data_IF_454305196845
#
_entry.id   IF_454305196845
#
_cell.length_a   1.000
_cell.length_b   1.000
_cell.length_c   1.000
_cell.angle_alpha   90.00
_cell.angle_beta   90.00
_cell.angle_gamma   90.00
#
_symmetry.space_group_name_H-M   'P 1'
#
loop_
_entity.id
_entity.type
_entity.pdbx_description
1 polymer ?
#
# COMPACT_ATOMS: atom_id res chain seq x y z
N UNK A 1 19.27 20.67 -9.43
CA UNK A 1 18.36 19.42 -9.77
C UNK A 1 16.89 19.85 -9.95
N UNK A 2 16.07 19.40 -11.11
CA UNK A 2 14.80 19.96 -11.59
C UNK A 2 13.80 19.34 -10.89
N UNK A 3 12.55 20.56 -10.40
CA UNK A 3 11.52 19.81 -10.07
C UNK A 3 10.60 18.95 -10.84
N UNK A 4 11.33 18.92 -12.40
CA UNK A 4 10.31 18.20 -13.05
C UNK A 4 11.01 16.44 -12.95
N UNK A 5 12.32 16.04 -12.01
CA UNK A 5 12.91 14.84 -11.55
C UNK A 5 11.61 14.43 -10.54
N UNK A 6 11.23 15.50 -9.83
CA UNK A 6 10.58 14.85 -8.75
C UNK A 6 8.58 14.64 -9.38
N UNK A 7 8.21 15.52 -10.25
CA UNK A 7 6.99 14.90 -10.78
C UNK A 7 7.33 13.45 -11.45
N UNK A 8 8.52 13.15 -12.37
CA UNK A 8 8.64 12.14 -12.93
C UNK A 8 8.48 11.03 -11.94
N UNK A 9 9.22 11.22 -10.92
CA UNK A 9 8.91 10.16 -9.62
C UNK A 9 7.71 10.14 -9.71
N UNK A 10 6.99 11.46 -9.41
CA UNK A 10 5.34 10.97 -8.70
C UNK A 10 4.60 10.23 -9.70
N UNK A 11 4.70 10.62 -11.59
CA UNK A 11 4.10 9.93 -12.38
C UNK A 11 4.31 8.38 -12.27
N UNK A 12 5.48 7.58 -12.23
CA UNK A 12 6.07 6.83 -12.23
C UNK A 12 5.66 6.01 -10.70
N UNK A 13 5.40 6.35 -9.80
CA UNK A 13 4.82 6.08 -8.15
C UNK A 13 3.45 6.20 -8.57
N UNK A 14 2.35 6.82 -9.15
CA UNK A 14 1.19 6.86 -9.97
C UNK A 14 1.27 5.64 -10.63
N UNK A 15 1.43 5.33 -11.62
CA UNK A 15 1.65 3.86 -12.32
C UNK A 15 1.79 2.67 -11.78
N UNK A 16 2.99 2.92 -11.05
CA UNK A 16 3.06 1.31 -10.12
C UNK A 16 1.97 1.56 -9.00
N UNK A 17 1.21 2.17 -8.21
CA UNK A 17 0.36 1.92 -7.75
C UNK A 17 -0.66 1.80 -8.25
N UNK A 18 -1.25 2.49 -9.28
CA UNK A 18 -2.33 1.93 -10.38
C UNK A 18 -2.32 0.63 -10.69
N UNK A 19 -1.14 -0.08 -11.38
CA UNK A 19 -0.86 -1.33 -11.60
C UNK A 19 -1.16 -2.52 -10.33
N UNK A 20 -0.67 -1.68 -8.83
CA UNK A 20 -0.58 -2.32 -8.02
C UNK A 20 -2.32 -2.73 -7.38
N UNK A 21 -3.21 -1.68 -7.61
CA UNK A 21 -4.01 -1.34 -7.64
C UNK A 21 -5.06 -2.74 -8.61
N UNK A 22 -5.03 -2.74 -9.25
CA UNK A 22 -5.33 -3.74 -10.51
C UNK A 22 -4.90 -5.24 -9.71
N UNK A 23 -3.61 -5.12 -9.62
CA UNK A 23 -2.95 -6.95 -8.48
C UNK A 23 -4.32 -7.26 -7.87
N UNK A 24 -4.43 -6.13 -6.61
CA UNK A 24 -4.97 -6.62 -5.42
C UNK A 24 -6.46 -7.09 -5.56
N UNK A 25 -7.33 -5.97 -6.79
CA UNK A 25 -7.88 -6.24 -7.29
C UNK A 25 -8.39 -7.89 -8.05
N UNK A 26 -7.60 -8.31 -8.73
CA UNK A 26 -7.28 -9.56 -9.26
C UNK A 26 -7.26 -10.43 -7.92
N UNK A 27 -6.36 -9.85 -6.86
CA UNK A 27 -6.48 -10.86 -5.86
C UNK A 27 -7.48 -11.07 -5.00
N UNK A 28 -8.51 -10.38 -4.60
CA UNK A 28 -9.72 -10.07 -4.21
C UNK A 28 -10.90 -11.02 -5.46
N UNK A 29 -10.54 -10.72 -6.34
CA UNK A 29 -11.54 -12.12 -6.74
C UNK A 29 -11.04 -13.60 -7.03
N UNK A 30 -9.61 -13.73 -7.12
CA UNK A 30 -9.05 -14.92 -7.05
C UNK A 30 -9.82 -15.54 -5.63
N UNK A 31 -9.71 -14.84 -4.48
CA UNK A 31 -10.36 -15.37 -3.48
C UNK A 31 -11.65 -15.47 -3.01
N UNK A 32 -12.40 -14.69 -4.21
CA UNK A 32 -14.21 -15.12 -3.55
C UNK A 32 -14.13 -16.13 -4.61
N UNK A 33 -13.42 -16.87 -5.47
CA UNK A 33 -13.40 -17.89 -7.00
C UNK A 33 -13.18 -18.47 -5.89
N UNK A 34 -12.25 -18.69 -5.41
CA UNK A 34 -11.48 -19.76 -4.75
C UNK A 34 -10.19 -20.16 -5.69
N UNK A 35 -9.67 -19.18 -6.74
CA UNK A 35 -8.68 -19.57 -7.96
C UNK A 35 -7.61 -20.02 -7.34
N UNK A 36 -6.61 -20.86 -6.65
CA UNK A 36 -5.68 -21.20 -6.07
C UNK A 36 -4.59 -20.88 -7.02
N UNK A 37 -4.53 -20.92 -8.42
CA UNK A 37 -3.39 -20.68 -9.40
C UNK A 37 -3.71 -18.97 -9.23
N UNK A 38 -4.42 -18.28 -9.90
CA UNK A 38 -4.36 -16.84 -10.20
C UNK A 38 -4.19 -16.18 -8.60
N UNK A 39 -4.75 -17.06 -7.05
CA UNK A 39 -4.03 -16.15 -6.27
C UNK A 39 -2.63 -16.24 -6.41
N UNK A 40 -1.98 -17.22 -6.08
CA UNK A 40 -0.20 -17.76 -6.14
C UNK A 40 0.29 -16.87 -7.32
N UNK A 41 -0.73 -16.42 -8.42
CA UNK A 41 0.67 -15.38 -9.39
C UNK A 41 -0.21 -14.18 -8.85
N UNK A 42 -1.14 -13.63 -8.41
CA UNK A 42 -1.50 -12.25 -7.61
C UNK A 42 -0.42 -11.97 -6.62
N UNK A 43 -0.29 -13.23 -5.72
CA UNK A 43 1.12 -12.58 -4.56
C UNK A 43 2.16 -12.69 -5.39
N UNK A 44 3.00 -13.03 -6.17
CA UNK A 44 4.41 -13.34 -6.93
C UNK A 44 4.10 -11.20 -7.90
N UNK A 45 3.17 -11.11 -8.18
CA UNK A 45 2.98 -10.10 -8.50
C UNK A 45 2.90 -8.82 -7.50
N UNK A 46 2.16 -9.09 -6.61
CA UNK A 46 2.08 -8.06 -5.44
C UNK A 46 3.81 -7.41 -4.63
N UNK A 47 4.72 -8.63 -4.90
CA UNK A 47 5.91 -8.53 -4.28
C UNK A 47 6.25 -7.74 -5.22
N UNK A 48 6.30 -7.98 -6.28
CA UNK A 48 7.07 -7.19 -7.39
C UNK A 48 7.12 -5.58 -7.27
N UNK A 49 5.52 -5.16 -7.24
CA UNK A 49 4.92 -4.04 -7.24
C UNK A 49 5.10 -3.23 -5.93
N UNK A 50 5.35 -4.23 -4.72
CA UNK A 50 5.69 -3.25 -3.33
C UNK A 50 6.90 -2.76 -3.75
N UNK A 51 8.21 -3.62 -4.22
CA UNK A 51 9.43 -3.71 -4.14
C UNK A 51 9.34 -2.31 -5.34
N UNK A 52 8.98 -2.20 -6.28
CA UNK A 52 8.73 -1.34 -7.15
C UNK A 52 8.02 0.13 -6.82
N UNK A 53 7.31 0.12 -5.78
CA UNK A 53 6.94 1.65 -5.29
C UNK A 53 7.63 2.02 -3.79
N UNK A 54 8.22 1.04 -3.53
CA UNK A 54 9.24 0.99 -2.11
C UNK A 54 10.32 1.79 -2.98
N UNK A 55 11.21 1.15 -3.98
CA UNK A 55 12.01 2.22 -4.37
C UNK A 55 11.77 3.43 -5.01
N UNK A 56 10.87 3.56 -5.97
CA UNK A 56 9.99 4.80 -6.05
C UNK A 56 10.25 6.04 -4.95
N UNK A 57 9.24 5.49 -4.11
CA UNK A 57 9.38 6.42 -2.83
C UNK A 57 11.25 6.51 -2.07
N UNK A 58 11.97 5.66 -1.83
CA UNK A 58 13.28 6.04 -1.77
C UNK A 58 14.15 6.98 -3.12
N UNK A 59 13.34 6.96 -4.37
CA UNK A 59 14.12 8.04 -5.38
C UNK A 59 13.39 9.45 -4.75
N UNK A 60 12.04 9.70 -4.71
CA UNK A 60 11.80 10.66 -4.40
C UNK A 60 11.97 11.43 -3.09
N UNK A 61 12.44 10.87 -2.23
CA UNK A 61 12.96 11.28 -0.93
C UNK A 61 13.86 11.47 -1.52
N UNK A 62 15.09 11.01 -2.05
CA UNK A 62 16.42 11.16 -2.42
C UNK A 62 16.35 12.57 -2.98
N UNK A 63 15.54 12.98 -3.84
CA UNK A 63 15.52 14.16 -5.00
C UNK A 63 14.54 15.08 -3.99
N UNK A 64 13.72 15.14 -3.02
CA UNK A 64 14.06 15.78 -2.23
C UNK A 64 14.77 16.67 -1.75
N UNK A 65 15.63 15.64 -0.78
CA UNK A 65 16.51 15.79 0.14
C UNK A 65 17.68 16.56 -0.65
N UNK A 66 17.77 16.29 -1.93
CA UNK A 66 18.91 17.27 -2.86
C UNK A 66 18.49 18.46 -3.21
N UNK A 67 17.18 18.80 -3.57
CA UNK A 67 16.67 19.47 -3.67
C UNK A 67 16.68 21.12 -2.28
N UNK A 68 16.11 20.43 -1.24
CA UNK A 68 16.19 20.69 0.68
C UNK A 68 17.92 20.83 0.41
N UNK A 69 18.46 20.21 -0.03
CA UNK A 69 19.99 21.09 0.27
C UNK A 69 20.51 22.64 -0.65
N UNK A 70 19.98 22.16 -1.89
CA UNK A 70 20.23 23.54 -2.60
C UNK A 70 19.73 24.79 -2.22
N UNK A 71 18.86 24.36 -1.75
CA UNK A 71 18.13 26.03 -1.35
C UNK A 71 18.10 26.61 0.38
N UNK A 72 18.99 25.81 1.01
CA UNK A 72 19.57 26.13 1.80
C UNK A 72 18.36 26.79 3.42
N UNK A 73 17.48 25.46 3.33
CA UNK A 73 16.55 25.58 4.17
C UNK A 73 17.07 25.26 5.17
N UNK A 74 16.70 25.79 6.50
CA UNK A 74 16.84 25.54 7.95
C UNK A 74 15.87 24.69 8.64
N UNK A 75 15.10 24.77 8.30
CA UNK A 75 13.42 23.71 9.09
C UNK A 75 14.36 22.12 9.23
N UNK A 76 13.35 21.57 10.44
CA UNK A 76 13.72 20.04 10.18
C UNK A 76 13.73 19.02 8.90
N UNK A 77 15.09 18.79 8.75
CA UNK A 77 14.82 18.24 7.14
C UNK A 77 14.03 16.96 7.51
N UNK A 78 13.74 16.40 8.82
CA UNK A 78 12.67 15.31 8.51
C UNK A 78 11.09 15.58 8.27
N UNK A 79 10.49 16.24 8.44
CA UNK A 79 9.26 17.37 8.68
C UNK A 79 9.40 17.46 6.99
N UNK A 80 10.54 18.26 6.18
CA UNK A 80 10.14 18.15 4.93
C UNK A 80 10.50 17.02 4.03
N UNK A 81 10.49 16.42 4.72
CA UNK A 81 10.33 14.87 3.54
C UNK A 81 8.69 14.57 3.35
N UNK A 82 7.98 15.04 4.19
CA UNK A 82 6.33 14.75 3.88
C UNK A 82 6.52 15.99 2.58
N UNK A 83 5.82 15.30 1.59
CA UNK A 83 5.62 15.65 0.31
C UNK A 83 4.95 16.98 0.47
N UNK A 84 3.49 17.15 1.25
CA UNK A 84 3.01 18.29 1.42
C UNK A 84 3.74 19.81 1.93
N UNK A 85 4.64 19.19 3.22
CA UNK A 85 5.55 20.49 3.19
C UNK A 85 6.50 20.46 2.37
N UNK A 86 6.97 19.52 1.73
CA UNK A 86 8.32 20.37 0.62
C UNK A 86 7.68 21.17 0.13
N UNK A 87 6.42 21.10 -0.82
CA UNK A 87 5.71 21.89 -1.94
C UNK A 87 5.62 23.35 -1.36
N UNK A 88 5.08 23.20 0.22
CA UNK A 88 4.68 24.21 0.69
C UNK A 88 6.06 25.22 0.56
N UNK A 89 7.31 24.25 0.86
CA UNK A 89 8.60 25.39 1.36
C UNK A 89 9.36 25.82 0.18
N UNK A 90 8.75 25.04 -1.12
CA UNK A 90 9.27 25.41 -2.13
C UNK A 90 8.65 26.49 -3.34
N UNK A 91 6.90 26.50 -2.86
CA UNK A 91 6.08 27.35 -3.37
C UNK A 91 6.38 28.92 -3.49
N UNK A 92 7.48 28.93 -2.90
CA UNK A 92 7.91 30.50 -2.81
C UNK A 92 9.33 30.87 -3.93
N UNK A 93 9.93 29.69 -4.82
CA UNK A 93 10.94 29.60 -5.21
C UNK A 93 11.11 29.27 -6.28
N UNK A 94 9.77 28.49 -6.91
CA UNK A 94 9.61 27.58 -7.81
C UNK A 94 8.37 28.16 -8.77
N UNK A 95 8.46 28.28 -9.95
CA UNK A 95 6.94 28.59 -10.93
C UNK A 95 5.66 27.76 -9.95
N UNK A 96 4.58 28.66 -10.45
CA UNK A 96 3.35 28.31 -9.22
C UNK A 96 2.94 27.06 -10.43
N UNK A 97 2.94 27.09 -12.19
CA UNK A 97 2.59 25.92 -12.54
C UNK A 97 3.18 24.81 -12.52
N UNK A 98 4.24 24.27 -11.75
CA UNK A 98 5.32 22.85 -11.28
C UNK A 98 4.68 22.65 -10.08
N UNK A 99 4.25 24.26 -9.26
CA UNK A 99 4.12 23.53 -8.05
C UNK A 99 2.02 23.25 -7.86
N UNK A 100 1.48 23.50 -8.48
CA UNK A 100 0.25 23.42 -9.34
C UNK A 100 0.16 21.77 -10.00
N UNK A 101 0.62 22.02 -10.25
CA UNK A 101 0.90 19.88 -11.02
C UNK A 101 1.46 18.89 -9.61
N UNK A 102 2.81 19.45 -8.90
CA UNK A 102 2.98 18.19 -8.29
C UNK A 102 1.90 18.44 -7.05
N UNK A 103 0.76 19.47 -6.53
CA UNK A 103 -0.26 19.18 -5.74
C UNK A 103 -1.34 18.27 -6.38
N UNK A 104 -1.47 18.49 -7.79
CA UNK A 104 -2.14 17.54 -7.97
C UNK A 104 -1.65 16.06 -8.59
N UNK A 105 -0.67 15.90 -9.11
CA UNK A 105 -0.07 14.52 -8.68
C UNK A 105 -0.18 13.62 -6.99
N UNK A 106 0.25 14.48 -6.13
CA UNK A 106 -0.10 14.55 -4.70
C UNK A 106 -0.96 14.14 -4.08
N UNK A 107 -1.90 14.56 -5.05
CA UNK A 107 -3.77 13.87 -4.02
C UNK A 107 -3.75 12.43 -5.12
N UNK A 108 -3.39 12.71 -6.20
CA UNK A 108 -3.62 11.25 -7.01
C UNK A 108 -2.87 10.09 -6.47
N UNK A 109 -1.92 10.37 -5.81
CA UNK A 109 -1.08 9.04 -5.15
C UNK A 109 -1.53 9.17 -3.84
N UNK A 110 -2.36 10.27 -3.31
CA UNK A 110 -2.98 9.54 -2.02
C UNK A 110 -4.10 9.04 -2.33
N UNK A 111 -5.05 9.96 -2.83
CA UNK A 111 -6.26 8.99 -3.58
C UNK A 111 -5.69 6.85 -3.97
N UNK A 112 -5.07 7.22 -4.72
CA UNK A 112 -4.82 5.70 -5.16
C UNK A 112 -3.90 4.64 -3.77
N UNK A 113 -3.15 5.02 -2.76
CA UNK A 113 -2.81 4.48 -1.75
C UNK A 113 -4.44 4.94 -0.64
N UNK A 114 -5.32 5.10 -0.53
CA UNK A 114 -6.35 5.23 0.28
C UNK A 114 -7.28 3.68 -0.36
N UNK A 115 -7.34 4.18 -1.62
CA UNK A 115 -7.76 2.92 -2.40
C UNK A 115 -7.51 1.44 -2.19
N UNK A 116 -5.82 1.15 -2.33
CA UNK A 116 -4.75 0.49 -2.05
C UNK A 116 -5.30 -0.30 -0.47
N UNK A 117 -4.97 0.63 0.36
CA UNK A 117 -5.65 0.17 2.05
C UNK A 117 -6.48 -0.56 2.40
N UNK A 118 -7.75 0.55 1.54
CA UNK A 118 -9.08 -0.37 1.61
C UNK A 118 -9.36 -1.13 0.83
N UNK A 119 -8.69 -1.50 -0.30
CA UNK A 119 -8.93 -3.41 -1.13
C UNK A 119 -7.87 -4.08 0.11
N UNK A 120 -6.74 -3.94 0.75
CA UNK A 120 -6.32 -4.72 0.46
C UNK A 120 -6.31 -5.21 2.00
N UNK A 121 -7.69 -4.12 3.00
CA UNK A 121 -7.86 -4.33 4.12
C UNK A 121 -9.16 -5.34 3.89
N UNK A 122 -9.85 -5.37 3.27
CA UNK A 122 -11.35 -6.06 2.57
C UNK A 122 -10.39 -7.58 2.36
N UNK A 123 -9.92 -7.51 1.69
CA UNK A 123 -8.55 -9.05 1.19
C UNK A 123 -8.33 -9.52 2.98
N UNK A 124 -8.08 -8.88 3.64
CA UNK A 124 -7.20 -9.23 4.87
C UNK A 124 -8.60 -9.75 5.34
N UNK A 125 -9.65 -9.42 5.92
CA UNK A 125 -11.00 -9.71 6.26
C UNK A 125 -11.40 -10.72 5.81
N UNK A 126 -11.35 -10.83 4.22
CA UNK A 126 -11.47 -12.23 3.61
C UNK A 126 -11.08 -13.52 4.15
N UNK A 127 -9.97 -13.67 3.80
CA UNK A 127 -8.88 -14.62 4.53
C UNK A 127 -9.04 -14.89 6.11
N UNK A 128 -9.54 -14.02 7.01
CA UNK A 128 -9.47 -14.09 8.45
C UNK A 128 -11.00 -15.02 8.47
N UNK A 129 -12.08 -14.61 7.92
CA UNK A 129 -13.15 -15.20 7.73
C UNK A 129 -12.91 -16.62 7.33
N UNK A 130 -11.93 -16.60 5.91
CA UNK A 130 -11.85 -18.12 5.58
C UNK A 130 -11.41 -19.00 6.32
N UNK A 131 -10.36 -18.35 7.57
CA UNK A 131 -9.19 -19.35 8.50
C UNK A 131 -10.34 -19.66 9.76
N UNK A 132 -11.66 -18.75 9.59
CA UNK A 132 -12.47 -18.72 10.99
C UNK A 132 -13.30 -20.10 10.77
N UNK A 133 -13.90 -19.82 9.66
CA UNK A 133 -14.37 -20.98 9.20
C UNK A 133 -13.99 -22.42 8.79
N UNK A 134 -12.85 -22.66 8.49
CA UNK A 134 -11.94 -23.46 8.03
C UNK A 134 -11.74 -24.23 10.22
N UNK A 135 -11.53 -23.53 11.02
CA UNK A 135 -10.95 -23.69 12.51
C UNK A 135 -12.63 -24.07 12.70
N UNK A 136 -13.83 -23.69 12.38
CA UNK A 136 -15.36 -24.01 13.26
C UNK A 136 -15.28 -25.79 12.65
N UNK A 137 -15.30 -25.53 11.13
CA UNK A 137 -15.36 -27.23 10.82
C UNK A 137 -14.41 -27.87 11.30
N UNK A 138 -12.90 -27.61 11.49
CA UNK A 138 -12.09 -28.73 12.15
C UNK A 138 -12.30 -28.98 13.61
N UNK A 139 -13.14 -27.83 14.55
CA UNK A 139 -13.51 -27.91 15.37
C UNK A 139 -15.06 -29.40 15.07
N UNK A 140 -15.79 -28.61 14.67
CA UNK A 140 -16.38 -29.47 14.34
C UNK A 140 -16.33 -31.30 14.21
N UNK A 141 -15.64 -31.11 12.89
CA UNK A 141 -15.16 -33.05 12.06
C UNK A 141 -14.49 -33.57 13.31
N UNK A 142 -13.38 -32.87 14.32
CA UNK A 142 -12.29 -33.54 15.34
C UNK A 142 -13.60 -33.60 16.16
N UNK A 143 -14.34 -33.03 16.91
CA UNK A 143 -15.12 -33.02 18.02
C UNK A 143 -14.74 -32.81 18.94
N UNK A 144 -15.44 -32.12 19.76
CA UNK A 144 -15.18 -32.59 21.80
C UNK A 144 -14.87 -34.31 21.84
N UNK A 145 -13.70 -34.31 21.95
CA UNK A 145 -13.33 -35.58 22.36
C UNK A 145 -13.22 -34.87 24.49
N UNK A 146 -14.82 -35.21 25.07
CA UNK A 146 -14.88 -34.98 26.33
C UNK A 146 -16.23 -35.66 26.78
N UNK A 147 -16.40 -36.80 26.38
CA UNK A 147 -17.31 -37.38 27.26
C UNK A 147 -16.52 -38.97 27.85
N UNK A 148 -16.79 -38.28 29.13
CA UNK A 148 -16.29 -39.49 30.29
C UNK A 148 -17.38 -39.80 30.58
N UNK A 149 -18.25 -40.49 29.88
CA UNK A 149 -19.49 -41.89 30.03
C UNK A 149 -18.43 -42.15 31.16
N UNK A 150 -19.19 -42.72 31.95
CA UNK A 150 -18.55 -43.33 33.12
C UNK A 150 -17.86 -41.82 34.36
N UNK A 151 -18.39 -41.92 35.12
CA UNK A 151 -18.85 -42.34 36.78
C UNK A 151 -20.25 -41.66 37.46
N UNK A 152 -21.27 -42.41 36.71
CA UNK A 152 -22.47 -42.28 38.09
C UNK A 152 -22.61 -43.23 38.64
N UNK A 153 -21.55 -43.88 39.27
CA UNK A 153 -22.28 -45.12 40.27
C UNK A 153 -22.57 -44.64 41.70
N UNK A 154 -24.05 -44.37 42.36
CA UNK A 154 -24.68 -45.02 43.50
C UNK A 154 -23.64 -45.84 44.40
#
# INVERSE_FOLDING_TARGET
>A
MSINEIINSLETQIHNLRNFLVIIKSKQDSLIKRDIEALSLSMESEEKFIAKIDKEEQNRLMLMDNLISEIEYNDDKKELRKLPNFINAISGITEEGEIELLKEKQEVVKDLTQKVIKVNGENRHLIENAKSLLKEIITAAVGERKQSIIDRRI
#
